data_IF_640877553417
#
_entry.id   IF_640877553417
#
_cell.length_a   1.000
_cell.length_b   1.000
_cell.length_c   1.000
_cell.angle_alpha   90.00
_cell.angle_beta   90.00
_cell.angle_gamma   90.00
#
_symmetry.space_group_name_H-M   'P 1'
#
loop_
_entity.id
_entity.type
_entity.pdbx_description
1 polymer ?
#
# COMPACT_ATOMS: atom_id res chain seq x y z
N UNK A 1 -19.64 -13.12 -9.04
CA UNK A 1 -18.96 -13.99 -9.96
C UNK A 1 -19.71 -14.17 -11.25
N UNK A 2 -19.07 -13.58 -12.30
CA UNK A 2 -19.85 -13.39 -13.46
C UNK A 2 -20.43 -11.84 -14.19
N UNK A 3 -19.76 -11.08 -14.45
CA UNK A 3 -19.69 -9.68 -15.34
C UNK A 3 -19.86 -10.60 -17.25
N UNK A 4 -20.53 -12.17 -17.17
CA UNK A 4 -20.88 -11.25 -18.90
C UNK A 4 -21.27 -10.75 -19.31
N UNK A 5 -20.31 -9.39 -19.97
CA UNK A 5 -20.87 -8.22 -20.75
C UNK A 5 -21.38 -8.53 -21.50
N UNK A 6 -22.90 -8.52 -22.14
CA UNK A 6 -23.71 -9.27 -23.21
C UNK A 6 -23.76 -7.49 -23.75
N UNK A 7 -23.10 -7.24 -25.42
CA UNK A 7 -22.67 -6.02 -25.54
C UNK A 7 -23.93 -6.36 -26.73
N UNK A 8 -25.11 -5.30 -26.02
CA UNK A 8 -26.13 -4.71 -26.66
C UNK A 8 -25.88 -3.20 -26.99
N UNK A 9 -25.13 -2.91 -27.95
CA UNK A 9 -25.80 -1.59 -29.12
C UNK A 9 -25.56 -0.54 -28.50
N UNK A 10 -25.38 -0.25 -27.60
CA UNK A 10 -24.83 1.27 -26.98
C UNK A 10 -23.50 1.89 -26.81
N UNK A 11 -23.32 2.65 -27.75
CA UNK A 11 -22.19 3.34 -27.98
C UNK A 11 -21.62 4.47 -26.53
N UNK A 12 -20.42 3.39 -26.43
CA UNK A 12 -19.27 3.82 -24.93
C UNK A 12 -19.59 5.20 -24.90
N UNK A 13 -19.48 5.93 -24.20
CA UNK A 13 -19.37 7.76 -23.76
C UNK A 13 -17.99 7.64 -23.74
N UNK A 14 -17.44 9.00 -24.12
CA UNK A 14 -16.06 9.11 -24.67
C UNK A 14 -15.42 8.84 -23.81
N UNK A 15 -13.95 8.21 -23.77
CA UNK A 15 -13.24 7.69 -22.52
C UNK A 15 -13.51 6.70 -21.30
N UNK A 16 -14.53 5.98 -21.88
CA UNK A 16 -14.98 4.61 -21.79
C UNK A 16 -14.19 3.46 -22.45
N UNK A 17 -13.27 3.22 -21.90
CA UNK A 17 -12.23 1.79 -22.07
C UNK A 17 -13.38 1.11 -22.84
N UNK A 18 -13.79 0.69 -24.02
CA UNK A 18 -14.31 -0.57 -24.31
C UNK A 18 -13.76 -2.30 -24.27
N UNK A 19 -12.74 -2.27 -24.50
CA UNK A 19 -11.47 -3.20 -24.75
C UNK A 19 -11.51 -4.51 -22.98
N UNK A 20 -11.51 -5.33 -23.03
CA UNK A 20 -11.21 -6.27 -21.58
C UNK A 20 -9.84 -5.71 -21.05
N UNK A 21 -8.89 -5.69 -22.20
CA UNK A 21 -7.30 -5.65 -21.89
C UNK A 21 -7.42 -4.10 -21.44
N UNK A 22 -8.16 -3.46 -21.65
CA UNK A 22 -8.08 -1.94 -21.38
C UNK A 22 -8.42 -1.85 -19.65
N UNK A 23 -10.43 -2.34 -19.59
CA UNK A 23 -10.73 -2.88 -17.96
C UNK A 23 -9.59 -3.11 -17.14
N UNK A 24 -8.97 -4.29 -17.79
CA UNK A 24 -8.19 -5.13 -16.38
C UNK A 24 -7.04 -4.31 -16.14
N UNK A 25 -6.37 -3.35 -17.38
CA UNK A 25 -5.19 -2.46 -16.75
C UNK A 25 -5.77 -1.63 -15.90
N UNK A 26 -6.91 -1.01 -15.80
CA UNK A 26 -7.46 -0.12 -15.29
C UNK A 26 -7.89 -0.53 -13.84
N UNK A 27 -8.23 -1.76 -13.86
CA UNK A 27 -8.65 -2.17 -12.13
C UNK A 27 -6.90 -2.49 -12.00
N UNK A 28 -6.17 -3.19 -12.41
CA UNK A 28 -4.98 -2.91 -12.10
C UNK A 28 -3.95 -1.66 -11.17
N UNK A 29 -4.25 -0.52 -12.30
CA UNK A 29 -3.73 0.61 -11.56
C UNK A 29 -4.61 1.31 -10.42
N UNK A 30 -5.67 1.04 -10.34
CA UNK A 30 -6.40 1.76 -9.62
C UNK A 30 -6.36 0.70 -7.91
N UNK A 31 -5.84 -0.55 -8.48
CA UNK A 31 -5.35 -1.51 -7.10
C UNK A 31 -4.36 -1.18 -6.48
N UNK A 32 -2.85 -0.52 -7.08
CA UNK A 32 -2.14 0.00 -7.41
C UNK A 32 -1.99 1.34 -6.45
N UNK A 33 -2.86 2.43 -6.99
CA UNK A 33 -2.66 3.45 -6.54
C UNK A 33 -3.67 3.67 -5.23
N UNK A 34 -4.50 2.87 -4.61
CA UNK A 34 -4.98 2.16 -3.34
C UNK A 34 -3.80 2.16 -2.25
N UNK A 35 -3.28 0.96 -2.99
CA UNK A 35 -1.89 0.51 -1.65
C UNK A 35 -1.38 1.64 -1.71
N UNK A 36 -0.68 2.66 -2.87
CA UNK A 36 0.01 3.68 -2.33
C UNK A 36 -0.15 4.78 -1.49
N UNK A 37 -1.66 4.86 -1.87
CA UNK A 37 -2.25 5.96 -0.66
C UNK A 37 -2.15 5.27 0.75
N UNK A 38 -2.20 4.08 1.27
CA UNK A 38 -2.15 3.49 2.19
C UNK A 38 -0.87 3.22 2.62
N UNK A 39 -0.04 3.19 1.94
CA UNK A 39 1.51 3.20 2.72
C UNK A 39 1.78 4.84 3.40
N UNK A 40 1.41 5.67 2.36
CA UNK A 40 1.79 6.82 2.86
C UNK A 40 0.73 7.33 4.39
N UNK A 41 -0.24 6.69 4.20
CA UNK A 41 -0.79 6.80 5.61
C UNK A 41 0.18 6.22 7.15
N UNK A 42 1.12 5.44 6.63
CA UNK A 42 1.45 4.38 7.72
C UNK A 42 2.86 5.06 8.06
N UNK A 43 3.56 5.08 7.16
CA UNK A 43 4.99 5.91 7.05
C UNK A 43 4.85 7.16 7.64
N UNK A 44 6.02 7.98 8.43
CA UNK A 44 5.60 9.28 8.86
C UNK A 44 6.40 10.28 7.76
N UNK A 45 5.97 11.32 7.74
CA UNK A 45 6.38 12.42 6.50
C UNK A 45 6.34 11.99 5.35
N UNK A 46 5.21 10.86 4.76
CA UNK A 46 5.43 10.40 3.23
C UNK A 46 4.80 11.52 2.42
N UNK A 47 4.34 12.69 3.15
CA UNK A 47 3.27 13.72 2.39
C UNK A 47 4.51 14.46 1.63
N UNK A 48 6.18 14.50 1.87
CA UNK A 48 6.98 15.57 1.41
C UNK A 48 7.61 14.72 0.25
N UNK A 49 7.91 13.27 0.34
CA UNK A 49 8.48 13.04 -0.53
C UNK A 49 7.91 13.88 -2.11
N UNK A 50 8.64 13.56 -3.22
CA UNK A 50 8.81 14.09 -4.63
C UNK A 50 8.29 13.35 -6.03
N UNK A 51 8.74 12.06 -5.22
CA UNK A 51 8.34 10.88 -6.43
C UNK A 51 8.20 9.71 -5.74
N UNK A 52 7.80 8.79 -6.68
CA UNK A 52 7.46 7.07 -6.38
C UNK A 52 8.45 6.54 -6.22
N UNK A 53 9.39 6.55 -6.28
CA UNK A 53 10.48 5.69 -6.32
C UNK A 53 11.05 6.04 -4.66
N UNK A 54 11.37 7.29 -4.32
CA UNK A 54 11.81 8.00 -3.63
C UNK A 54 11.01 7.17 -1.49
N UNK A 55 9.48 7.32 -2.20
CA UNK A 55 8.45 7.05 -1.35
C UNK A 55 8.48 5.26 -1.52
N UNK A 56 8.98 4.73 -1.73
CA UNK A 56 9.06 2.83 -1.96
C UNK A 56 10.43 2.79 -1.06
N UNK A 57 11.54 3.61 -1.25
CA UNK A 57 12.89 3.34 -0.68
C UNK A 57 13.13 3.79 1.00
N UNK A 58 11.80 4.81 1.34
CA UNK A 58 11.90 5.44 2.43
C UNK A 58 10.56 4.26 3.42
N UNK A 59 10.07 3.97 2.61
CA UNK A 59 8.93 2.85 3.18
C UNK A 59 9.71 2.04 3.79
N UNK A 60 10.79 1.01 2.74
CA UNK A 60 11.73 0.34 3.15
C UNK A 60 12.47 0.81 4.47
N UNK A 61 12.84 2.30 4.13
CA UNK A 61 13.99 2.62 5.61
C UNK A 61 13.72 2.58 7.18
N UNK A 62 11.93 2.71 7.14
CA UNK A 62 11.03 2.85 7.65
C UNK A 62 10.72 1.42 8.31
N UNK A 63 10.45 0.52 7.63
CA UNK A 63 10.33 -0.87 7.91
C UNK A 63 11.64 -1.84 8.36
N UNK A 64 12.92 -1.48 8.10
CA UNK A 64 14.01 -1.68 8.56
C UNK A 64 14.28 -0.60 10.39
N UNK A 65 13.45 0.41 10.52
CA UNK A 65 14.03 0.72 11.38
C UNK A 65 12.75 0.47 12.60
N UNK A 66 11.52 0.20 12.38
CA UNK A 66 10.76 -0.40 13.01
C UNK A 66 11.18 -2.15 14.02
N UNK A 67 11.57 -2.50 12.88
CA UNK A 67 12.50 -4.17 13.50
C UNK A 67 13.76 -3.68 14.13
N UNK A 68 14.33 -2.96 14.10
CA UNK A 68 15.56 -2.79 15.29
C UNK A 68 15.01 -2.14 16.23
N UNK A 69 13.61 -1.41 16.37
CA UNK A 69 13.03 -0.80 17.61
C UNK A 69 12.52 -2.19 17.99
N UNK A 70 11.83 -3.11 17.58
CA UNK A 70 11.53 -4.23 18.01
C UNK A 70 12.56 -5.31 18.78
N UNK A 71 13.19 -5.27 18.20
CA UNK A 71 15.10 -6.15 18.58
C UNK A 71 15.27 -5.04 20.13
N UNK A 72 15.72 -4.24 20.24
CA UNK A 72 15.72 -3.60 20.93
C UNK A 72 15.16 -3.60 22.15
N UNK A 73 13.79 -3.61 21.96
CA UNK A 73 12.80 -3.52 22.98
C UNK A 73 12.63 -4.93 23.64
N UNK A 74 12.80 -5.84 22.44
CA UNK A 74 12.33 -7.21 23.22
C UNK A 74 13.58 -7.96 23.46
N UNK A 75 15.14 -6.97 23.52
CA UNK A 75 16.40 -7.15 24.74
C UNK A 75 16.18 -6.85 25.80
N UNK A 76 15.66 -5.28 26.08
CA UNK A 76 15.20 -4.61 27.20
C UNK A 76 14.59 -5.35 28.17
N UNK A 77 13.08 -5.61 27.38
CA UNK A 77 11.95 -6.83 28.34
C UNK A 77 13.11 -7.87 28.81
N UNK A 78 13.85 -9.07 27.97
CA UNK A 78 15.22 -9.52 28.38
C UNK A 78 15.89 -9.41 29.63
N UNK A 79 16.26 -8.36 29.17
CA UNK A 79 16.93 -7.69 30.76
C UNK A 79 16.08 -6.96 31.56
N UNK A 80 15.18 -6.48 31.94
CA UNK A 80 14.22 -6.30 33.00
C UNK A 80 13.90 -7.60 33.75
N UNK A 81 14.67 -7.27 35.14
CA UNK A 81 14.17 -7.92 36.56
C UNK A 81 13.12 -7.48 37.07
N UNK A 82 12.34 -6.57 36.49
CA UNK A 82 10.91 -5.58 36.70
C UNK A 82 10.24 -6.75 36.90
N UNK A 83 9.69 -7.52 37.80
CA UNK A 83 8.50 -8.64 38.03
C UNK A 83 7.22 -7.48 37.52
N UNK A 84 6.72 -8.33 36.65
CA UNK A 84 4.94 -7.92 36.02
C UNK A 84 4.34 -8.23 37.29
N UNK A 85 4.35 -7.36 38.42
CA UNK A 85 3.34 -7.43 39.42
C UNK A 85 2.36 -6.58 38.69
N UNK A 86 1.33 -7.57 38.03
CA UNK A 86 -0.24 -7.49 38.64
C UNK A 86 -1.16 -8.46 37.86
#
# INVERSE_FOLDING_TARGET
>A
MNDEMEVKGVRAKRGCATHPRSIAERVRRTRISDRIRKLQQLVPNMDKQTNTADMLDEAVAYVKFLQKQIEELSEHQRRCKCMAQE
#
